data_IF_538059664295
#
_entry.id   IF_538059664295
#
_cell.length_a   1.000
_cell.length_b   1.000
_cell.length_c   1.000
_cell.angle_alpha   90.00
_cell.angle_beta   90.00
_cell.angle_gamma   90.00
#
_symmetry.space_group_name_H-M   'P 1'
#
loop_
_entity.id
_entity.type
_entity.pdbx_description
1 polymer ?
#
# COMPACT_ATOMS: atom_id res chain seq x y z
N UNK A 1 -21.67 -25.57 -17.22
CA UNK A 1 -20.06 -24.73 -17.13
C UNK A 1 -21.17 -23.13 -17.24
N UNK A 2 -20.68 -22.63 -15.76
CA UNK A 2 -21.68 -21.27 -15.91
C UNK A 2 -20.75 -20.22 -15.05
N UNK A 3 -20.60 -19.35 -15.99
CA UNK A 3 -19.52 -18.19 -15.58
C UNK A 3 -20.40 -17.43 -14.65
N UNK A 4 -20.46 -17.29 -13.53
CA UNK A 4 -20.94 -16.15 -12.82
C UNK A 4 -20.43 -14.88 -13.05
N UNK A 5 -20.65 -13.90 -13.97
CA UNK A 5 -20.63 -12.34 -13.81
C UNK A 5 -21.16 -11.69 -12.35
N UNK A 6 -20.20 -11.53 -11.73
CA UNK A 6 -20.24 -10.28 -10.25
C UNK A 6 -20.25 -9.36 -11.05
N UNK A 7 -21.64 -8.22 -11.12
CA UNK A 7 -21.94 -7.06 -11.57
C UNK A 7 -21.72 -6.37 -10.64
N UNK A 8 -21.24 -5.58 -10.37
CA UNK A 8 -20.85 -4.43 -9.13
C UNK A 8 -21.97 -3.08 -9.27
N UNK A 9 -23.06 -3.39 -8.45
CA UNK A 9 -23.87 -2.11 -8.31
C UNK A 9 -23.20 -0.84 -7.24
N UNK A 10 -23.06 0.11 -7.80
CA UNK A 10 -22.85 1.30 -6.94
C UNK A 10 -24.16 1.88 -6.53
N UNK A 11 -24.22 1.81 -5.33
CA UNK A 11 -24.88 2.31 -4.50
C UNK A 11 -24.65 3.74 -3.60
N UNK A 12 -25.05 4.88 -4.22
CA UNK A 12 -24.73 6.21 -3.61
C UNK A 12 -26.23 6.43 -2.49
N UNK A 13 -25.54 6.65 -1.49
CA UNK A 13 -26.60 6.95 -0.51
C UNK A 13 -25.95 8.95 0.20
N UNK A 14 -26.68 9.36 -0.42
CA UNK A 14 -26.29 11.31 0.60
C UNK A 14 -27.42 10.63 1.41
N UNK A 15 -27.12 11.58 2.57
CA UNK A 15 -27.75 12.57 3.26
C UNK A 15 -27.32 12.55 4.67
N UNK A 16 -27.36 13.76 5.38
CA UNK A 16 -26.99 14.10 6.69
C UNK A 16 -26.77 15.01 7.35
N UNK A 17 -26.80 16.43 7.29
CA UNK A 17 -26.20 17.35 7.94
C UNK A 17 -26.91 17.25 9.34
N UNK A 18 -26.34 16.93 10.54
CA UNK A 18 -26.66 18.07 11.92
C UNK A 18 -25.64 18.80 12.69
N UNK A 19 -26.27 20.00 12.76
CA UNK A 19 -25.81 20.76 13.37
C UNK A 19 -26.36 20.53 15.19
N UNK A 20 -25.19 20.76 16.11
CA UNK A 20 -25.76 20.77 17.42
C UNK A 20 -24.75 21.69 18.05
N UNK A 21 -25.46 23.14 17.98
CA UNK A 21 -25.06 23.87 18.68
C UNK A 21 -24.92 23.75 20.10
N UNK A 22 -23.41 23.74 20.65
CA UNK A 22 -23.14 23.86 22.73
C UNK A 22 -22.55 25.17 22.89
N UNK A 23 -23.11 25.59 23.68
CA UNK A 23 -23.13 26.92 24.22
C UNK A 23 -21.41 26.86 24.96
N UNK A 24 -21.06 27.95 24.82
CA UNK A 24 -19.52 28.04 25.98
C UNK A 24 -19.84 28.66 27.09
N UNK A 25 -19.43 28.42 28.33
CA UNK A 25 -19.22 29.08 29.57
C UNK A 25 -18.06 29.63 29.55
N UNK A 26 -17.73 30.85 29.53
CA UNK A 26 -17.17 31.81 30.10
C UNK A 26 -16.27 32.07 31.26
N UNK A 27 -15.28 31.36 31.56
CA UNK A 27 -14.70 32.00 33.14
C UNK A 27 -13.10 32.40 32.66
N UNK A 28 -13.08 33.47 33.79
CA UNK A 28 -12.32 34.85 33.52
C UNK A 28 -10.88 34.19 34.09
N UNK A 29 -9.65 34.77 33.43
CA UNK A 29 -8.18 35.18 34.58
C UNK A 29 -7.32 34.23 35.26
N UNK A 30 -6.75 34.24 34.84
CA UNK A 30 -5.38 33.74 35.53
C UNK A 30 -4.06 34.01 35.09
N UNK A 31 -3.58 35.11 34.96
CA UNK A 31 -1.95 35.42 34.83
C UNK A 31 -1.32 34.43 35.49
N UNK A 32 -0.25 33.69 34.70
CA UNK A 32 0.61 32.48 34.86
C UNK A 32 1.83 33.23 34.08
N UNK A 33 3.11 33.52 34.13
CA UNK A 33 4.28 34.04 33.36
C UNK A 33 5.01 32.60 33.29
N UNK A 34 4.71 31.82 32.49
CA UNK A 34 5.62 30.63 32.80
C UNK A 34 5.95 30.40 30.85
N UNK A 35 7.40 30.63 30.12
CA UNK A 35 7.67 30.29 29.57
C UNK A 35 8.67 29.04 29.75
N UNK A 36 7.69 27.76 29.11
CA UNK A 36 8.27 26.49 28.84
C UNK A 36 8.38 26.39 27.70
N UNK A 37 9.56 26.29 27.28
CA UNK A 37 9.49 25.45 25.99
C UNK A 37 9.87 24.64 25.41
N UNK A 38 8.50 23.35 25.92
CA UNK A 38 8.29 21.68 26.13
C UNK A 38 8.70 21.87 24.23
N UNK A 39 10.05 21.36 24.14
CA UNK A 39 10.25 20.84 22.78
C UNK A 39 9.23 19.36 23.09
N UNK A 40 8.66 19.37 22.06
CA UNK A 40 7.29 17.86 22.64
C UNK A 40 8.21 17.08 21.58
N UNK A 41 9.05 16.60 21.94
CA UNK A 41 9.46 15.42 20.99
C UNK A 41 8.03 14.40 20.94
N UNK A 42 7.86 14.94 19.49
CA UNK A 42 6.84 13.68 19.20
C UNK A 42 7.67 12.49 18.88
N UNK A 43 6.90 11.36 19.67
CA UNK A 43 7.27 10.15 19.80
C UNK A 43 6.99 9.52 18.27
N UNK A 44 7.99 9.15 17.57
CA UNK A 44 7.84 8.40 16.04
C UNK A 44 6.84 8.00 15.98
N UNK A 45 5.98 7.60 14.98
CA UNK A 45 5.15 7.21 14.80
C UNK A 45 5.31 5.30 14.54
N UNK A 46 4.59 4.14 15.66
CA UNK A 46 5.51 2.62 14.74
C UNK A 46 5.52 2.61 13.43
N UNK A 47 6.76 2.30 13.42
CA UNK A 47 6.80 1.56 12.07
C UNK A 47 5.70 0.37 11.90
N UNK A 48 5.45 0.22 10.65
CA UNK A 48 4.23 -0.58 10.25
C UNK A 48 5.72 -1.81 10.09
N UNK A 49 4.70 -3.30 10.77
CA UNK A 49 5.54 -4.17 11.05
C UNK A 49 5.32 -4.90 9.45
N UNK A 50 4.64 -4.42 8.42
CA UNK A 50 4.70 -4.73 6.86
C UNK A 50 5.43 -3.74 6.26
N UNK A 51 6.25 -4.55 5.03
CA UNK A 51 7.52 -3.56 4.63
C UNK A 51 7.26 -4.51 3.18
N UNK A 52 8.22 -4.26 2.14
CA UNK A 52 8.51 -4.28 1.05
C UNK A 52 9.75 -4.87 1.22
N UNK A 53 9.71 -6.43 0.79
CA UNK A 53 10.55 -7.14 0.61
C UNK A 53 11.57 -7.29 -1.14
N UNK A 54 11.70 -8.70 -1.45
CA UNK A 54 12.33 -8.57 -2.71
C UNK A 54 11.73 -7.86 -3.28
N UNK A 55 12.49 -7.33 -4.52
CA UNK A 55 11.49 -7.07 -6.04
C UNK A 55 12.28 -7.75 -7.11
N UNK A 56 11.56 -8.24 -8.12
CA UNK A 56 11.91 -8.94 -9.33
C UNK A 56 11.29 -8.11 -9.92
N UNK A 57 12.07 -7.18 -10.82
CA UNK A 57 11.20 -6.13 -11.79
C UNK A 57 12.21 -6.81 -13.48
N UNK A 58 12.75 -7.24 -13.22
CA UNK A 58 13.38 -7.66 -14.44
C UNK A 58 13.30 -9.80 -14.49
N UNK A 59 11.89 -10.29 -15.64
CA UNK A 59 12.12 -11.32 -15.88
C UNK A 59 13.01 -12.04 -15.74
N UNK A 60 13.50 -13.16 -15.92
CA UNK A 60 14.45 -13.99 -16.04
C UNK A 60 14.36 -14.63 -17.56
N UNK A 61 15.48 -14.45 -18.64
CA UNK A 61 15.01 -14.72 -19.84
C UNK A 61 14.77 -13.49 -20.87
N UNK A 62 13.39 -13.84 -22.00
CA UNK A 62 13.71 -13.14 -22.78
C UNK A 62 12.24 -12.53 -22.54
N UNK A 63 11.96 -11.29 -22.62
CA UNK A 63 10.92 -10.01 -22.15
C UNK A 63 9.89 -10.25 -23.52
N UNK A 64 9.19 -11.30 -23.35
CA UNK A 64 8.59 -11.58 -24.79
C UNK A 64 6.94 -11.85 -24.49
N UNK A 65 6.25 -11.31 -23.40
CA UNK A 65 4.94 -10.71 -23.38
C UNK A 65 4.06 -11.59 -22.60
N UNK A 66 4.92 -13.14 -22.48
CA UNK A 66 4.37 -14.37 -22.20
C UNK A 66 3.92 -14.57 -20.56
N UNK A 67 2.64 -15.24 -20.13
CA UNK A 67 1.89 -15.31 -19.08
C UNK A 67 3.07 -15.52 -18.17
N UNK A 68 3.79 -16.28 -18.35
CA UNK A 68 5.39 -17.26 -17.77
C UNK A 68 6.50 -15.97 -17.44
N UNK A 69 6.71 -14.84 -18.59
CA UNK A 69 7.57 -13.93 -18.39
C UNK A 69 7.29 -12.89 -17.49
N UNK A 70 5.54 -12.53 -17.69
CA UNK A 70 4.87 -11.54 -16.51
C UNK A 70 4.97 -12.24 -15.04
N UNK A 71 5.17 -13.45 -15.12
CA UNK A 71 4.50 -13.76 -13.38
C UNK A 71 6.25 -13.68 -13.29
N UNK A 72 7.23 -13.54 -13.94
CA UNK A 72 8.59 -13.54 -13.91
C UNK A 72 9.10 -12.01 -12.96
N UNK A 73 8.45 -10.96 -13.26
CA UNK A 73 8.15 -9.88 -12.57
C UNK A 73 7.06 -10.28 -11.01
N UNK A 74 7.41 -9.98 -9.82
CA UNK A 74 7.12 -9.73 -8.63
C UNK A 74 7.75 -8.71 -7.76
N UNK A 75 6.83 -8.55 -6.97
CA UNK A 75 7.30 -7.72 -5.96
C UNK A 75 6.52 -8.45 -4.41
N UNK A 76 7.28 -8.51 -3.24
CA UNK A 76 7.36 -8.81 -2.02
C UNK A 76 6.78 -8.11 -1.09
N UNK A 77 5.23 -8.46 -0.11
CA UNK A 77 5.41 -7.43 0.56
C UNK A 77 5.48 -8.82 2.05
N UNK A 78 6.05 -8.27 2.81
CA UNK A 78 6.92 -9.28 4.16
C UNK A 78 6.14 -8.26 5.72
N UNK A 79 4.65 -9.41 6.69
CA UNK A 79 4.95 -8.62 7.64
C UNK A 79 5.76 -9.69 8.41
N UNK A 80 6.78 -8.55 9.02
CA UNK A 80 7.87 -9.28 10.02
C UNK A 80 7.66 -9.04 11.65
N UNK A 81 6.06 -8.58 11.87
CA UNK A 81 5.41 -8.65 12.92
C UNK A 81 5.14 -10.28 13.42
N UNK A 82 4.68 -10.86 14.69
CA UNK A 82 4.56 -12.44 14.72
C UNK A 82 3.23 -12.00 14.97
N UNK A 83 1.96 -11.11 14.93
CA UNK A 83 0.83 -11.55 14.62
C UNK A 83 0.05 -10.76 12.86
N UNK A 84 -0.63 -11.32 12.84
CA UNK A 84 -1.26 -11.84 11.30
C UNK A 84 -2.04 -9.98 10.91
N UNK A 85 -1.78 -9.39 10.01
CA UNK A 85 -1.81 -8.13 9.66
C UNK A 85 -3.39 -8.42 8.81
N UNK A 86 -4.68 -7.70 8.53
CA UNK A 86 -5.29 -7.69 7.14
C UNK A 86 -4.99 -6.49 6.23
N UNK A 87 -4.56 -7.13 5.12
CA UNK A 87 -4.32 -6.40 4.13
C UNK A 87 -5.55 -5.93 3.11
N UNK A 88 -6.32 -6.10 3.80
CA UNK A 88 -7.34 -6.13 2.62
C UNK A 88 -7.74 -4.28 2.32
N UNK A 89 -8.15 -3.60 1.29
CA UNK A 89 -7.61 -2.33 0.69
C UNK A 89 -6.60 -1.81 0.46
N UNK A 90 -5.54 -2.73 1.19
CA UNK A 90 -4.11 -1.84 0.93
C UNK A 90 -4.02 -1.91 -0.23
N UNK A 91 -2.88 -1.16 -0.74
CA UNK A 91 -2.29 -0.84 -2.42
C UNK A 91 -0.76 -1.29 -2.81
N UNK A 92 -0.52 -1.85 -3.62
CA UNK A 92 0.85 -1.56 -4.43
C UNK A 92 1.01 -0.89 -5.68
N UNK A 93 1.77 0.06 -5.67
CA UNK A 93 1.78 0.53 -6.77
C UNK A 93 3.09 1.15 -7.14
N UNK A 94 3.15 1.29 -8.70
CA UNK A 94 4.58 1.92 -9.44
C UNK A 94 4.60 3.16 -9.33
N UNK A 95 5.78 3.84 -9.93
CA UNK A 95 5.07 5.23 -10.34
C UNK A 95 4.67 5.88 -11.63
N UNK A 96 4.20 4.79 -12.23
CA UNK A 96 3.22 5.33 -13.23
C UNK A 96 1.66 5.00 -12.52
N UNK A 97 1.56 4.45 -11.01
CA UNK A 97 0.09 4.50 -10.56
C UNK A 97 -0.65 3.46 -10.90
N UNK A 98 0.39 1.91 -11.46
CA UNK A 98 -0.24 0.72 -11.69
C UNK A 98 -0.81 0.19 -10.68
N UNK A 99 -1.64 -0.14 -10.12
CA UNK A 99 -2.30 -0.23 -8.88
C UNK A 99 -2.49 -1.88 -8.05
N UNK A 100 -2.26 -2.61 -7.75
CA UNK A 100 -3.10 -3.72 -7.18
C UNK A 100 -3.72 -3.53 -5.68
N UNK A 101 -4.51 -3.95 -5.60
CA UNK A 101 -5.78 -4.01 -4.52
C UNK A 101 -5.34 -5.22 -3.78
N UNK A 102 -4.91 -5.21 -2.52
CA UNK A 102 -5.21 -6.64 -1.76
C UNK A 102 -6.40 -6.52 -1.48
N UNK A 103 -6.93 -7.99 -0.76
CA UNK A 103 -7.91 -8.86 -0.81
C UNK A 103 -7.20 -9.87 -0.02
N UNK A 104 -6.49 -9.75 1.04
CA UNK A 104 -6.01 -11.01 1.94
C UNK A 104 -5.51 -10.52 3.46
N UNK A 105 -5.46 -11.66 4.26
CA UNK A 105 -4.97 -11.99 5.36
C UNK A 105 -3.29 -12.12 5.61
N UNK A 106 -2.59 -11.39 5.88
CA UNK A 106 -0.82 -12.13 5.43
C UNK A 106 -0.48 -12.44 7.15
N UNK A 107 -0.05 -13.98 7.51
CA UNK A 107 0.22 -14.09 9.16
C UNK A 107 0.78 -13.32 9.39
N UNK A 108 1.75 -13.35 10.46
CA UNK A 108 2.57 -13.23 10.83
C UNK A 108 3.75 -13.96 10.67
N UNK A 109 5.23 -13.33 10.10
CA UNK A 109 6.42 -13.55 10.13
C UNK A 109 6.22 -14.09 8.78
N UNK A 110 5.48 -14.06 7.73
CA UNK A 110 5.04 -14.73 6.66
C UNK A 110 5.21 -13.75 5.43
N UNK A 111 5.45 -14.13 4.21
CA UNK A 111 5.37 -12.85 3.22
C UNK A 111 4.48 -13.28 2.00
N UNK A 112 4.30 -12.69 0.87
CA UNK A 112 3.56 -12.90 -0.22
C UNK A 112 3.91 -11.96 -0.70
N UNK A 113 4.09 -12.67 -2.43
CA UNK A 113 4.43 -12.00 -3.79
C UNK A 113 3.32 -11.62 -4.60
N UNK A 114 3.11 -10.58 -5.12
CA UNK A 114 2.39 -9.38 -5.73
C UNK A 114 3.18 -9.80 -7.63
N UNK A 115 2.39 -10.80 -8.11
CA UNK A 115 3.16 -11.37 -9.67
C UNK A 115 1.78 -10.58 -10.56
N UNK A 116 3.13 -9.74 -11.65
CA UNK A 116 2.41 -9.32 -12.77
C UNK A 116 0.98 -9.38 -13.56
N UNK A 117 1.72 -10.98 -14.09
CA UNK A 117 0.65 -11.61 -14.84
C UNK A 117 -0.81 -12.73 -14.14
N UNK A 118 -1.30 -12.97 -14.71
CA UNK A 118 -2.41 -14.01 -14.61
C UNK A 118 -2.00 -15.50 -13.59
N UNK A 119 -2.85 -15.48 -12.68
CA UNK A 119 -2.60 -16.83 -12.11
C UNK A 119 -3.76 -16.69 -11.11
N UNK A 120 -3.32 -18.26 -10.03
CA UNK A 120 -4.26 -18.33 -8.94
C UNK A 120 -3.78 -17.91 -7.42
N UNK A 121 -4.34 -17.32 -7.08
CA UNK A 121 -4.26 -16.71 -5.71
C UNK A 121 -4.16 -17.46 -4.79
N UNK A 122 -2.81 -18.04 -3.73
CA UNK A 122 -3.27 -18.41 -2.59
C UNK A 122 -2.63 -17.31 -1.52
N UNK A 123 -2.05 -17.71 -0.29
CA UNK A 123 -1.43 -17.49 0.67
C UNK A 123 -0.15 -16.71 0.58
N UNK A 124 0.57 -16.98 -0.45
CA UNK A 124 2.05 -17.34 -0.36
C UNK A 124 2.07 -15.92 -2.31
N UNK A 125 1.13 -16.18 -3.13
CA UNK A 125 1.37 -15.40 -4.83
C UNK A 125 -0.39 -15.16 -5.17
N UNK A 126 -0.02 -14.08 -5.33
CA UNK A 126 -1.11 -13.18 -5.69
C UNK A 126 -0.73 -12.73 -7.19
N UNK A 127 -1.92 -12.63 -8.06
CA UNK A 127 -1.71 -11.78 -9.09
C UNK A 127 -2.43 -10.39 -9.52
N UNK A 128 -1.79 -9.94 -10.45
CA UNK A 128 -2.56 -8.31 -10.62
C UNK A 128 -3.21 -8.88 -12.14
N UNK A 129 -3.38 -9.84 -12.77
CA UNK A 129 -3.85 -10.19 -14.08
C UNK A 129 -3.56 -9.13 -15.38
N UNK A 130 -2.79 -8.90 -15.26
CA UNK A 130 -2.21 -7.88 -16.61
C UNK A 130 -1.42 -8.71 -17.41
N UNK A 131 -1.91 -7.79 -18.77
CA UNK A 131 -1.03 -8.07 -19.88
C UNK A 131 0.34 -7.47 -20.55
N UNK A 132 0.96 -6.77 -19.89
CA UNK A 132 1.92 -6.06 -19.81
C UNK A 132 2.77 -5.91 -18.52
N UNK A 133 3.95 -5.50 -18.56
CA UNK A 133 5.05 -5.86 -17.62
C UNK A 133 4.74 -4.31 -16.59
N UNK A 134 5.20 -4.21 -15.47
CA UNK A 134 4.66 -3.09 -14.67
C UNK A 134 5.94 -2.62 -14.26
N UNK A 135 7.03 -3.28 -13.58
CA UNK A 135 8.11 -2.58 -13.10
C UNK A 135 9.12 -2.33 -14.16
N UNK A 136 9.27 -1.31 -14.12
CA UNK A 136 10.69 -0.99 -14.94
C UNK A 136 11.98 -0.91 -14.43
N UNK A 137 12.57 -1.00 -15.20
CA UNK A 137 14.80 -1.45 -14.76
C UNK A 137 15.30 -0.01 -13.82
N UNK A 138 13.86 0.88 -13.74
CA UNK A 138 13.93 2.10 -12.89
C UNK A 138 12.90 2.34 -12.68
N UNK A 139 12.36 2.48 -11.03
CA UNK A 139 11.22 2.41 -10.65
C UNK A 139 10.52 2.71 -8.84
N UNK A 140 9.68 2.54 -8.78
CA UNK A 140 9.41 2.85 -7.56
C UNK A 140 8.28 2.00 -7.07
N UNK A 141 8.25 1.03 -5.92
CA UNK A 141 7.33 0.50 -5.31
C UNK A 141 6.90 1.08 -4.18
N UNK A 142 5.41 1.85 -4.13
CA UNK A 142 5.12 2.23 -3.20
C UNK A 142 3.88 1.25 -2.72
N UNK A 143 4.16 1.08 -1.26
CA UNK A 143 2.73 0.16 -0.35
C UNK A 143 1.96 1.52 0.10
N UNK A 144 0.87 1.34 0.37
CA UNK A 144 0.12 2.10 0.92
C UNK A 144 -1.19 1.21 2.06
N UNK A 145 -1.71 1.89 2.94
CA UNK A 145 -2.88 1.12 3.91
C UNK A 145 -3.70 1.15 3.49
N UNK A 146 -5.19 0.44 4.37
CA UNK A 146 -6.57 0.98 3.45
C UNK A 146 -6.85 2.44 3.54
N UNK A 147 -6.11 3.13 4.23
CA UNK A 147 -6.67 4.54 4.05
C UNK A 147 -5.59 5.24 3.47
N UNK A 148 -4.92 5.17 2.52
CA UNK A 148 -3.92 5.18 1.59
C UNK A 148 -2.46 6.25 2.33
N UNK A 149 -2.21 5.98 3.81
CA UNK A 149 -1.21 6.31 3.92
C UNK A 149 -0.03 5.58 3.12
N UNK A 150 0.96 6.04 3.29
CA UNK A 150 2.20 5.30 2.85
C UNK A 150 2.91 4.56 3.81
N UNK A 151 2.91 3.32 3.76
CA UNK A 151 3.63 2.87 4.99
C UNK A 151 5.01 1.67 4.40
N UNK A 152 5.34 2.04 2.99
CA UNK A 152 6.62 1.67 2.57
C UNK A 152 7.04 1.94 1.22
N UNK A 153 8.38 2.38 1.13
CA UNK A 153 8.15 2.79 -0.58
C UNK A 153 10.37 1.59 -0.70
N UNK A 154 9.53 1.47 -2.13
CA UNK A 154 11.69 0.69 -2.20
C UNK A 154 12.11 1.11 -3.58
N UNK A 155 12.54 1.84 -3.31
CA UNK A 155 13.17 2.01 -5.46
C UNK A 155 14.57 1.44 -5.63
N UNK A 156 14.70 1.61 -7.23
CA UNK A 156 15.84 0.75 -7.84
C UNK A 156 16.32 1.22 -8.95
N UNK A 157 17.12 1.30 -10.00
CA UNK A 157 17.92 1.46 -10.71
C UNK A 157 18.49 3.01 -10.68
N UNK A 158 19.10 3.28 -11.81
CA UNK A 158 20.02 4.47 -11.41
C UNK A 158 18.82 5.46 -12.08
N UNK A 159 18.38 6.35 -10.75
CA UNK A 159 17.91 7.67 -11.09
C UNK A 159 19.03 8.80 -11.53
N UNK A 160 18.94 9.03 -12.72
CA UNK A 160 20.14 9.99 -13.22
C UNK A 160 19.74 11.39 -12.53
N UNK A 161 20.18 11.60 -11.27
CA UNK A 161 19.96 12.41 -10.27
C UNK A 161 20.66 13.92 -11.59
N UNK A 162 20.23 14.53 -11.91
CA UNK A 162 20.81 15.78 -12.97
C UNK A 162 21.18 16.77 -11.84
N UNK A 163 22.69 16.73 -12.25
CA UNK A 163 23.49 17.73 -11.67
C UNK A 163 23.00 18.89 -12.95
N UNK A 164 22.31 20.07 -11.90
CA UNK A 164 22.18 21.35 -12.44
C UNK A 164 23.75 22.54 -11.73
#
# INVERSE_FOLDING_TARGET
>A
MSRSARRLTATVLASGALLAAAALPAAADGHGRGHDHGHGHSKPAPRSAVVLGKIQYDSPGRDNGSNRSLNGEWVTVTNTGRGPVNLRGWTLSDESHRTYRFDLRLAGRSSVRVHTGVGRDTSHDVYQDLRRYVWDNSDTATLRDARGHKVDSKSWGRHHGGRR
#
